data_IF_705193669204
#
_entry.id   IF_705193669204
#
_cell.length_a   1.000
_cell.length_b   1.000
_cell.length_c   1.000
_cell.angle_alpha   90.00
_cell.angle_beta   90.00
_cell.angle_gamma   90.00
#
_symmetry.space_group_name_H-M   'P 1'
#
loop_
_entity.id
_entity.type
_entity.pdbx_description
1 polymer ?
#
# COMPACT_ATOMS: atom_id res chain seq x y z
N UNK A 1 -14.57 5.81 4.03
CA UNK A 1 -12.73 5.31 4.24
C UNK A 1 -13.12 4.10 4.34
N UNK A 2 -11.63 3.74 3.67
CA UNK A 2 -11.66 1.89 3.24
C UNK A 2 -10.13 1.88 3.86
N UNK A 3 -10.02 1.03 4.62
CA UNK A 3 -9.15 0.05 5.31
C UNK A 3 -8.97 -1.16 4.51
N UNK A 4 -7.84 -0.88 4.13
CA UNK A 4 -7.08 -2.67 3.23
C UNK A 4 -6.67 -3.28 4.46
N UNK A 5 -6.79 -4.70 4.65
CA UNK A 5 -6.12 -5.39 5.73
C UNK A 5 -6.16 -7.35 5.28
N UNK A 6 -4.87 -6.95 5.73
CA UNK A 6 -4.29 -9.18 5.68
C UNK A 6 -3.55 -9.49 6.26
N UNK A 7 -3.66 -10.62 6.51
CA UNK A 7 -2.03 -11.35 7.20
C UNK A 7 -1.10 -11.01 6.96
N UNK A 8 -0.39 -10.78 5.44
CA UNK A 8 0.66 -10.98 5.21
C UNK A 8 1.36 -9.58 4.30
N UNK A 9 2.53 -9.20 4.30
CA UNK A 9 2.81 -7.81 4.28
C UNK A 9 3.51 -7.51 2.81
N UNK A 10 2.96 -8.28 1.90
CA UNK A 10 3.38 -7.55 0.38
C UNK A 10 2.57 -7.06 -0.50
N UNK A 11 1.34 -7.41 -0.32
CA UNK A 11 -0.19 -7.38 -1.24
C UNK A 11 -0.37 -5.89 -0.78
N UNK A 12 -0.50 -5.41 0.77
CA UNK A 12 -1.87 -4.00 0.89
C UNK A 12 -0.67 -2.56 0.04
N UNK A 13 0.67 -2.61 0.29
CA UNK A 13 1.14 -1.73 -0.03
C UNK A 13 1.38 -1.36 -1.52
N UNK A 14 1.33 -2.61 -2.45
CA UNK A 14 1.37 -2.82 -3.65
C UNK A 14 0.10 -2.28 -4.03
N UNK A 15 -1.37 -3.08 -3.27
CA UNK A 15 -2.76 -2.78 -3.89
C UNK A 15 -2.72 -1.33 -4.11
N UNK A 16 -2.41 -0.01 -2.38
CA UNK A 16 -2.70 1.14 -2.32
C UNK A 16 -1.74 1.70 -3.14
N UNK A 17 -0.49 1.72 -3.76
CA UNK A 17 0.53 1.89 -5.07
C UNK A 17 -0.23 1.89 -6.35
N UNK A 18 -0.98 1.07 -6.96
CA UNK A 18 -1.67 0.84 -7.72
C UNK A 18 -3.27 1.49 -7.93
N UNK A 19 -3.97 1.41 -6.65
CA UNK A 19 -4.93 2.35 -6.25
C UNK A 19 -4.47 3.86 -6.16
N UNK A 20 -3.49 4.22 -6.38
CA UNK A 20 -2.90 5.78 -5.94
C UNK A 20 -2.78 6.07 -7.37
N UNK A 21 -2.13 5.06 -8.25
CA UNK A 21 -1.47 5.71 -9.55
C UNK A 21 -3.17 5.80 -10.67
N UNK A 22 -4.26 4.71 -10.39
CA UNK A 22 -5.11 5.28 -11.07
C UNK A 22 -6.23 6.55 -10.13
N UNK A 23 -5.70 6.64 -8.98
CA UNK A 23 -6.48 8.35 -8.51
C UNK A 23 -5.91 9.22 -9.15
N UNK A 24 -4.62 9.31 -9.30
CA UNK A 24 -4.16 10.36 -9.80
C UNK A 24 -4.36 10.62 -11.24
N UNK A 25 -4.31 9.42 -12.01
CA UNK A 25 -4.58 9.21 -13.51
C UNK A 25 -6.05 10.09 -13.66
N UNK A 26 -7.02 9.62 -12.89
CA UNK A 26 -8.11 10.44 -12.44
C UNK A 26 -8.40 11.66 -12.11
N UNK A 27 -7.27 12.28 -11.77
CA UNK A 27 -6.73 13.66 -11.00
C UNK A 27 -7.23 13.98 -9.69
N UNK A 28 -6.94 12.92 -8.77
CA UNK A 28 -6.43 13.33 -7.85
C UNK A 28 -5.41 13.85 -6.82
N UNK A 29 -5.28 14.41 -6.25
CA UNK A 29 -3.70 14.92 -5.78
C UNK A 29 -3.67 13.70 -4.45
N UNK A 30 -2.90 13.39 -4.68
CA UNK A 30 -1.98 11.89 -3.89
C UNK A 30 -1.02 12.48 -2.92
N UNK A 31 -1.80 11.58 -1.36
CA UNK A 31 -0.69 12.03 -0.61
C UNK A 31 -0.13 10.76 0.15
N UNK A 32 0.85 10.24 0.61
CA UNK A 32 1.38 9.03 1.10
C UNK A 32 2.08 9.26 2.45
N UNK A 33 1.42 8.77 3.73
CA UNK A 33 1.84 8.47 4.97
C UNK A 33 2.31 7.60 5.23
N UNK A 34 3.79 7.10 5.74
CA UNK A 34 4.33 6.42 6.29
C UNK A 34 3.89 6.02 8.00
N UNK A 35 3.60 5.04 7.99
CA UNK A 35 2.28 5.26 9.53
C UNK A 35 3.51 4.29 10.43
N UNK A 36 4.94 3.81 9.85
CA UNK A 36 5.37 2.73 10.56
C UNK A 36 5.51 3.07 12.09
N UNK A 37 6.04 4.36 12.15
CA UNK A 37 6.41 5.26 13.34
C UNK A 37 5.43 6.55 13.43
N UNK A 38 4.92 6.93 14.65
CA UNK A 38 4.62 8.41 14.71
C UNK A 38 5.72 9.25 14.33
N UNK A 39 7.02 8.82 14.19
CA UNK A 39 7.79 10.22 13.98
C UNK A 39 7.67 10.45 12.11
N UNK A 40 7.46 8.71 11.50
CA UNK A 40 7.34 8.97 10.30
C UNK A 40 6.35 9.50 10.10
N UNK A 41 5.57 9.32 11.06
CA UNK A 41 4.44 9.97 9.88
C UNK A 41 3.98 11.56 10.28
N UNK A 42 4.64 12.08 11.62
CA UNK A 42 4.59 13.64 11.78
C UNK A 42 5.55 13.97 10.58
N UNK A 43 6.64 13.39 10.06
CA UNK A 43 7.60 13.59 9.01
C UNK A 43 7.20 13.72 7.59
N UNK A 44 5.86 12.92 7.40
CA UNK A 44 5.29 12.73 6.05
C UNK A 44 4.27 14.02 6.23
N UNK A 45 3.18 14.20 7.26
CA UNK A 45 3.19 15.77 7.41
C UNK A 45 3.53 16.87 7.06
N UNK A 46 4.60 16.74 7.87
CA UNK A 46 5.23 18.33 7.62
C UNK A 46 5.86 18.32 5.74
N UNK A 47 5.91 17.48 5.44
CA UNK A 47 6.33 17.40 3.59
C UNK A 47 5.21 17.45 3.01
N UNK A 48 4.31 17.02 3.32
CA UNK A 48 3.12 17.56 2.90
C UNK A 48 2.31 19.34 2.94
N UNK A 49 2.39 19.39 3.89
CA UNK A 49 2.31 20.86 4.55
C UNK A 49 3.38 21.37 3.70
N UNK A 50 4.53 21.49 3.48
CA UNK A 50 5.79 22.09 2.66
C UNK A 50 5.18 22.48 1.40
N UNK A 51 4.87 21.12 0.69
CA UNK A 51 4.52 20.86 -0.68
C UNK A 51 3.06 22.23 -1.14
N UNK A 52 1.93 22.10 0.05
CA UNK A 52 1.24 22.98 0.11
C UNK A 52 2.03 24.82 0.33
N UNK A 53 2.52 24.75 1.04
CA UNK A 53 3.27 26.43 1.04
C UNK A 53 4.10 26.68 -0.13
N UNK A 54 4.52 25.95 -0.78
CA UNK A 54 5.32 25.95 -1.39
C UNK A 54 4.29 26.88 -2.77
N UNK A 55 3.34 26.22 -3.15
CA UNK A 55 1.86 26.82 -3.76
C UNK A 55 0.93 27.78 -3.33
N UNK A 56 1.07 27.61 -2.06
CA UNK A 56 0.02 28.82 -1.58
C UNK A 56 0.98 29.31 -0.48
N UNK A 57 1.31 30.67 0.18
CA UNK A 57 2.02 31.59 1.28
C UNK A 57 0.71 31.36 2.24
N UNK A 58 0.61 30.56 2.89
CA UNK A 58 -0.30 30.32 4.89
C UNK A 58 0.64 30.69 5.77
N UNK A 59 0.09 31.46 6.62
CA UNK A 59 0.51 31.56 7.62
C UNK A 59 0.05 30.65 8.60
N UNK A 60 0.40 29.70 8.50
CA UNK A 60 0.08 28.17 9.61
C UNK A 60 1.79 27.70 10.55
N UNK A 61 1.85 28.39 11.84
CA UNK A 61 2.52 28.31 12.21
C UNK A 61 2.61 26.48 12.41
N UNK A 62 1.33 25.71 13.08
CA UNK A 62 1.50 24.23 13.32
C UNK A 62 1.19 23.73 11.92
N UNK A 63 2.08 22.44 11.55
CA UNK A 63 2.48 21.89 10.34
C UNK A 63 1.17 20.83 10.18
N UNK A 64 0.35 20.60 11.21
CA UNK A 64 -1.01 19.97 11.01
C UNK A 64 -2.09 20.47 10.97
N UNK A 65 -1.98 21.54 11.16
CA UNK A 65 -3.21 22.61 11.64
C UNK A 65 -3.38 22.84 9.75
N UNK A 66 -2.42 23.33 9.29
CA UNK A 66 -2.01 23.53 8.29
C UNK A 66 -2.49 22.59 6.90
N UNK A 67 -2.12 21.66 6.71
CA UNK A 67 -2.39 20.64 6.03
C UNK A 67 -4.12 19.84 6.25
N UNK A 68 -4.94 19.84 7.72
CA UNK A 68 -6.18 19.72 7.85
C UNK A 68 -7.24 21.03 7.17
N UNK A 69 -6.51 21.74 7.33
CA UNK A 69 -7.30 23.26 6.85
C UNK A 69 -7.43 23.35 5.13
N UNK A 70 -6.16 22.49 4.43
CA UNK A 70 -6.07 22.54 2.97
C UNK A 70 -7.40 21.58 2.79
N UNK A 71 -6.98 20.26 3.19
CA UNK A 71 -7.60 19.35 2.80
C UNK A 71 -9.42 19.45 2.87
N UNK A 72 -9.75 19.93 4.11
CA UNK A 72 -10.94 20.81 4.16
C UNK A 72 -11.45 21.33 3.18
N UNK A 73 -10.71 22.35 2.51
CA UNK A 73 -11.03 23.28 1.77
C UNK A 73 -10.99 22.68 0.46
N UNK A 74 -10.48 21.98 -0.31
CA UNK A 74 -10.12 20.96 -1.24
C UNK A 74 -10.86 20.07 -1.72
N UNK A 75 -11.00 19.05 -2.75
CA UNK A 75 -11.69 18.24 -3.16
C UNK A 75 -10.26 17.49 -4.22
N UNK A 76 -11.13 16.68 -4.69
CA UNK A 76 -9.87 15.65 -5.85
C UNK A 76 -8.72 14.91 -4.73
N UNK A 77 -8.63 14.43 -4.04
CA UNK A 77 -7.58 14.09 -2.57
C UNK A 77 -7.82 12.40 -2.42
N UNK A 78 -6.30 11.86 -2.37
CA UNK A 78 -6.52 10.75 -1.71
C UNK A 78 -5.53 10.61 -0.37
N UNK A 79 -6.02 10.37 0.52
CA UNK A 79 -4.59 10.64 1.50
C UNK A 79 -4.46 8.59 2.19
N UNK A 80 -3.46 8.77 1.96
CA UNK A 80 -2.81 6.79 2.52
C UNK A 80 -1.99 7.15 3.51
N UNK A 81 -2.63 6.24 4.69
CA UNK A 81 -1.92 5.66 5.93
C UNK A 81 -1.65 4.35 5.56
N UNK A 82 0.13 4.08 5.29
CA UNK A 82 0.38 3.14 4.72
C UNK A 82 1.44 2.46 6.24
N UNK A 83 1.61 1.27 6.84
CA UNK A 83 2.11 0.47 7.51
C UNK A 83 1.33 1.26 8.91
N UNK A 84 -0.22 1.52 9.16
CA UNK A 84 -0.96 1.91 10.32
C UNK A 84 -1.01 1.38 11.50
N UNK A 85 -0.10 0.10 11.70
CA UNK A 85 -0.14 -1.18 12.36
C UNK A 85 -0.04 -0.89 14.18
N UNK A 86 -0.08 0.37 14.66
CA UNK A 86 -0.13 0.38 15.99
C UNK A 86 -2.09 0.63 16.65
N UNK A 87 -2.91 -0.01 16.34
CA UNK A 87 -4.21 0.70 16.87
C UNK A 87 -4.35 1.45 17.85
N UNK A 88 -3.61 1.67 18.88
CA UNK A 88 -3.40 2.35 20.39
C UNK A 88 -2.80 3.50 20.14
N UNK A 89 -2.23 3.51 18.93
CA UNK A 89 -2.15 5.30 18.21
C UNK A 89 -3.22 5.75 17.52
N UNK A 90 -3.62 7.34 18.12
CA UNK A 90 -4.96 7.78 17.45
C UNK A 90 -4.82 8.68 16.13
N UNK A 91 -4.56 7.51 15.29
CA UNK A 91 -4.81 7.95 13.84
C UNK A 91 -5.71 9.14 13.28
N UNK A 92 -7.05 8.65 14.20
CA UNK A 92 -7.96 9.80 14.35
C UNK A 92 -8.13 11.15 14.26
N UNK A 93 -6.28 11.11 15.43
CA UNK A 93 -6.18 13.04 15.30
C UNK A 93 -5.72 12.99 14.08
N UNK A 94 -5.27 12.59 12.83
CA UNK A 94 -4.58 13.25 11.58
C UNK A 94 -5.64 13.06 10.60
N UNK A 95 -6.96 12.73 10.90
CA UNK A 95 -7.65 12.76 9.76
C UNK A 95 -8.25 13.64 9.72
N UNK A 96 -8.54 14.51 8.19
CA UNK A 96 -9.37 15.51 8.60
C UNK A 96 -10.50 15.75 8.49
N UNK A 97 -11.48 16.40 9.56
CA UNK A 97 -12.86 16.95 9.81
C UNK A 97 -13.29 17.55 8.73
N UNK A 98 -13.93 16.42 7.35
CA UNK A 98 -14.64 17.71 6.54
C UNK A 98 -16.18 17.13 6.55
N UNK A 99 -16.90 18.04 6.26
CA UNK A 99 -17.97 17.69 5.46
C UNK A 99 -17.96 17.34 3.78
N UNK A 100 -18.46 16.19 3.29
CA UNK A 100 -18.95 15.90 2.05
C UNK A 100 -18.48 14.62 1.41
N UNK A 101 -18.89 14.41 -0.02
CA UNK A 101 -19.15 13.06 -0.52
C UNK A 101 -17.28 12.70 -0.59
N UNK A 102 -17.80 11.19 -0.27
CA UNK A 102 -16.64 10.13 -0.49
C UNK A 102 -16.11 10.23 -1.87
N UNK A 103 -16.56 10.12 -2.73
CA UNK A 103 -16.35 10.11 -3.91
C UNK A 103 -15.22 11.21 -4.22
N UNK A 104 -15.00 12.06 -3.93
CA UNK A 104 -14.18 13.29 -4.17
C UNK A 104 -13.07 13.76 -3.07
N UNK A 105 -13.25 12.81 -2.12
CA UNK A 105 -11.92 12.66 -0.88
C UNK A 105 -12.24 11.17 -0.49
N UNK A 106 -10.99 10.59 -0.42
CA UNK A 106 -10.40 9.74 0.02
C UNK A 106 -9.67 8.88 0.81
N UNK A 107 -9.57 8.22 1.97
CA UNK A 107 -8.42 8.14 2.94
C UNK A 107 -8.34 6.69 3.18
N UNK A 108 -7.27 6.11 2.80
CA UNK A 108 -7.21 4.51 2.51
C UNK A 108 -5.83 4.29 3.76
N UNK A 109 -6.29 2.91 4.30
CA UNK A 109 -5.05 2.71 5.32
C UNK A 109 -4.58 1.61 5.00
N UNK A 110 -3.14 0.92 4.79
CA UNK A 110 -2.84 -0.15 4.95
C UNK A 110 -2.09 -0.48 6.44
N UNK A 111 -2.66 -1.49 6.49
CA UNK A 111 -2.59 -2.22 8.39
C UNK A 111 -2.49 -3.77 8.74
N UNK A 112 -1.35 -4.12 9.13
CA UNK A 112 -1.63 -5.18 9.80
C UNK A 112 -2.44 -5.95 11.51
N UNK A 113 -2.65 -4.75 11.95
CA UNK A 113 -3.53 -4.59 13.07
C UNK A 113 -5.01 -4.43 12.82
N UNK A 114 -5.76 -5.56 13.05
CA UNK A 114 -6.88 -5.96 12.29
C UNK A 114 -7.91 -5.00 13.09
N UNK A 115 -7.16 -4.54 14.35
CA UNK A 115 -8.35 -3.82 15.59
C UNK A 115 -8.42 -2.56 14.83
N UNK A 116 -7.34 -1.95 14.32
CA UNK A 116 -7.33 -0.81 13.61
C UNK A 116 -9.13 -0.22 12.73
N UNK A 117 -9.54 -1.40 12.21
CA UNK A 117 -11.03 -1.39 11.47
C UNK A 117 -11.79 -0.91 12.42
N UNK A 118 -11.82 -1.90 13.52
CA UNK A 118 -12.64 -1.91 14.70
C UNK A 118 -12.88 -0.54 15.25
N UNK A 119 -11.78 0.29 15.24
CA UNK A 119 -11.43 1.71 15.97
C UNK A 119 -11.76 2.85 15.30
N UNK A 120 -12.02 2.55 13.45
CA UNK A 120 -12.54 3.84 12.63
C UNK A 120 -14.13 3.52 12.23
N UNK A 121 -14.44 4.60 12.72
CA UNK A 121 -16.52 4.54 12.31
C UNK A 121 -16.05 5.22 10.57
N UNK A 122 -17.38 4.30 10.49
CA UNK A 122 -17.56 4.30 8.95
C UNK A 122 -16.18 4.19 7.84
N UNK A 123 -15.79 2.86 8.30
CA UNK A 123 -14.81 2.48 7.50
C UNK A 123 -15.09 1.07 6.61
N UNK A 124 -14.59 1.30 5.34
CA UNK A 124 -14.98 -0.32 4.57
C UNK A 124 -13.42 -1.37 4.95
N UNK A 125 -13.68 -2.06 5.24
CA UNK A 125 -12.83 -3.72 5.62
C UNK A 125 -12.40 -3.96 4.01
N UNK A 126 -11.34 -4.16 3.66
CA UNK A 126 -11.24 -5.04 2.27
C UNK A 126 -10.09 -6.02 2.77
N UNK A 127 -10.54 -7.12 2.46
CA UNK A 127 -9.63 -8.36 3.12
C UNK A 127 -8.68 -8.80 1.60
N UNK A 128 -7.65 -8.67 1.89
CA UNK A 128 -6.82 -9.12 0.28
C UNK A 128 -6.54 -10.77 0.76
N UNK A 129 -7.06 -11.80 0.02
CA UNK A 129 -6.40 -12.89 0.75
C UNK A 129 -5.08 -12.90 -0.27
N UNK A 130 -4.50 -14.55 0.37
CA UNK A 130 -3.63 -15.13 -0.13
C UNK A 130 -3.47 -15.48 -1.81
N UNK A 131 -2.04 -15.50 -2.08
CA UNK A 131 -2.24 -16.20 -3.72
C UNK A 131 -2.87 -17.23 -3.61
N UNK A 132 -3.90 -17.26 -5.11
CA UNK A 132 -3.90 -19.07 -5.30
C UNK A 132 -2.56 -19.51 -5.77
N UNK A 133 -2.63 -20.51 -6.05
CA UNK A 133 -1.82 -21.54 -6.88
C UNK A 133 -1.89 -20.98 -8.34
N UNK A 134 -2.45 -20.51 -8.76
CA UNK A 134 -2.37 -20.12 -9.92
C UNK A 134 -1.93 -18.74 -10.06
N UNK A 135 -2.07 -17.58 -9.59
CA UNK A 135 -1.51 -16.33 -9.18
C UNK A 135 -0.19 -16.66 -8.75
N UNK A 136 0.10 -17.16 -7.89
CA UNK A 136 2.23 -17.47 -7.48
C UNK A 136 2.08 -17.85 -9.01
N UNK A 137 1.79 -19.13 -9.51
CA UNK A 137 2.42 -19.61 -10.68
C UNK A 137 2.84 -18.39 -11.55
N UNK A 138 1.61 -17.43 -11.74
CA UNK A 138 2.03 -16.52 -12.76
C UNK A 138 3.10 -15.55 -12.47
N UNK A 139 2.96 -15.05 -11.29
CA UNK A 139 4.12 -14.27 -10.83
C UNK A 139 5.48 -14.35 -10.15
N UNK A 140 5.28 -16.08 -10.66
CA UNK A 140 6.71 -16.49 -10.47
C UNK A 140 7.28 -16.76 -12.11
N UNK A 141 6.56 -16.79 -13.02
CA UNK A 141 6.72 -16.59 -14.49
C UNK A 141 6.65 -15.80 -14.90
N UNK A 142 6.46 -14.75 -14.59
CA UNK A 142 6.61 -13.26 -15.24
C UNK A 142 7.82 -13.16 -14.67
N UNK A 143 8.55 -12.90 -13.12
CA UNK A 143 9.88 -12.93 -12.77
C UNK A 143 10.68 -13.34 -13.14
N UNK A 144 10.64 -14.89 -13.93
CA UNK A 144 11.61 -15.47 -14.73
C UNK A 144 11.52 -15.46 -16.35
N UNK A 145 10.50 -14.54 -16.62
CA UNK A 145 11.00 -13.97 -18.35
C UNK A 145 11.91 -13.68 -18.76
N UNK A 146 12.28 -14.02 -20.28
CA UNK A 146 13.79 -14.29 -20.56
C UNK A 146 14.91 -14.79 -20.29
N UNK A 147 14.59 -15.74 -19.46
CA UNK A 147 15.61 -16.81 -18.80
C UNK A 147 15.67 -18.14 -20.19
N UNK A 148 16.39 -18.10 -20.78
CA UNK A 148 16.32 -18.92 -22.32
C UNK A 148 15.93 -20.27 -21.96
N UNK A 149 14.88 -20.94 -22.66
CA UNK A 149 14.32 -21.80 -23.06
C UNK A 149 15.49 -23.55 -22.61
N UNK A 150 16.60 -23.04 -22.24
CA UNK A 150 17.36 -24.39 -21.53
C UNK A 150 16.60 -24.89 -20.12
N UNK A 151 15.77 -24.17 -19.41
CA UNK A 151 15.39 -24.29 -18.53
C UNK A 151 13.92 -24.90 -19.01
N UNK A 152 13.36 -25.69 -19.51
CA UNK A 152 12.18 -25.96 -19.71
C UNK A 152 11.84 -26.46 -18.01
N UNK A 153 11.08 -25.73 -17.17
CA UNK A 153 10.53 -26.32 -15.84
C UNK A 153 8.89 -26.42 -16.29
N UNK A 154 8.90 -27.81 -15.41
CA UNK A 154 7.11 -28.13 -15.92
C UNK A 154 6.62 -27.54 -14.61
N UNK A 155 5.55 -27.01 -15.18
CA UNK A 155 4.46 -26.51 -13.79
C UNK A 155 4.32 -27.16 -13.00
N UNK A 156 4.90 -28.18 -12.84
CA UNK A 156 4.36 -29.14 -11.38
C UNK A 156 5.91 -28.68 -10.47
N UNK A 157 6.93 -28.23 -11.06
CA UNK A 157 8.33 -28.04 -10.40
C UNK A 157 8.18 -26.76 -9.61
N UNK A 158 7.35 -25.76 -10.51
CA UNK A 158 7.21 -24.29 -10.00
C UNK A 158 5.40 -24.25 -9.09
N UNK A 159 4.64 -25.01 -9.51
CA UNK A 159 3.71 -25.74 -8.61
C UNK A 159 4.55 -25.91 -7.15
N UNK A 160 4.56 -26.57 -7.40
CA UNK A 160 5.84 -27.12 -5.65
C UNK A 160 6.18 -26.29 -5.34
N UNK A 161 7.25 -25.74 -5.81
CA UNK A 161 7.69 -24.50 -4.96
C UNK A 161 7.05 -23.50 -4.53
N UNK A 162 6.02 -22.76 -5.88
CA UNK A 162 5.50 -21.30 -4.66
C UNK A 162 4.19 -22.53 -3.33
N UNK A 163 3.98 -23.10 -3.89
CA UNK A 163 3.21 -23.71 -2.47
C UNK A 163 4.13 -23.83 -1.47
N UNK A 164 5.24 -24.04 -1.40
CA UNK A 164 6.53 -24.50 -0.25
C UNK A 164 6.74 -22.92 0.48
N UNK A 165 6.62 -21.94 -0.74
CA UNK A 165 6.62 -20.52 -0.07
C UNK A 165 5.21 -19.83 0.06
N UNK A 166 4.22 -20.94 0.62
CA UNK A 166 3.14 -20.59 1.11
C UNK A 166 2.23 -19.40 0.14
N UNK A 167 2.33 -19.42 -0.88
CA UNK A 167 2.19 -18.50 -2.18
C UNK A 167 2.15 -17.00 -1.83
N UNK A 168 3.35 -16.77 -0.98
CA UNK A 168 3.77 -15.39 -0.39
C UNK A 168 4.09 -14.81 -1.89
N UNK A 169 3.11 -13.54 -2.31
CA UNK A 169 3.97 -12.71 -3.59
C UNK A 169 5.49 -12.17 -3.50
N UNK A 170 5.76 -11.53 -2.24
CA UNK A 170 6.84 -11.51 -2.09
C UNK A 170 8.01 -12.82 -2.19
N UNK A 171 7.44 -13.73 -1.65
CA UNK A 171 8.19 -15.01 -1.70
C UNK A 171 8.78 -15.65 -2.64
N UNK A 172 7.63 -15.65 -3.51
CA UNK A 172 7.39 -15.57 -4.85
C UNK A 172 8.30 -14.57 -5.84
N UNK A 173 8.24 -13.65 -5.82
CA UNK A 173 9.12 -12.73 -6.44
C UNK A 173 10.37 -12.55 -6.10
N UNK A 174 10.65 -13.10 -5.40
CA UNK A 174 12.21 -12.78 -4.46
C UNK A 174 12.99 -14.62 -4.97
N UNK A 175 11.98 -15.04 -4.75
CA UNK A 175 12.15 -16.87 -5.96
C UNK A 175 12.61 -16.55 -7.27
N UNK A 176 12.05 -15.53 -7.90
CA UNK A 176 11.55 -15.71 -8.91
C UNK A 176 13.18 -14.95 -9.67
N UNK A 177 13.56 -13.78 -8.62
CA UNK A 177 14.09 -12.88 -9.07
C UNK A 177 15.79 -13.78 -8.45
N UNK A 178 15.75 -14.20 -7.56
CA UNK A 178 16.79 -15.30 -7.35
C UNK A 178 17.40 -16.50 -8.76
N UNK A 179 16.37 -16.73 -9.19
CA UNK A 179 17.18 -17.90 -10.32
C UNK A 179 17.10 -16.69 -11.55
N UNK A 180 16.68 -15.83 -12.16
CA UNK A 180 16.89 -15.16 -12.64
C UNK A 180 18.60 -14.44 -12.76
N UNK A 181 18.77 -14.23 -11.84
CA UNK A 181 20.51 -13.86 -11.24
C UNK A 181 21.51 -14.77 -11.11
N UNK A 182 21.13 -15.93 -11.03
CA UNK A 182 21.52 -17.49 -10.73
C UNK A 182 20.63 -18.57 -11.79
N UNK A 183 20.99 -18.78 -12.94
CA UNK A 183 20.73 -19.29 -13.63
C UNK A 183 20.40 -20.91 -13.22
N UNK A 184 21.65 -21.15 -12.72
CA UNK A 184 21.95 -22.52 -12.51
C UNK A 184 21.33 -23.43 -11.09
N UNK A 185 20.60 -22.50 -10.49
CA UNK A 185 20.02 -23.32 -9.31
C UNK A 185 18.44 -23.40 -9.87
N UNK A 186 18.38 -24.90 -9.40
CA UNK A 186 17.29 -25.43 -10.28
C UNK A 186 16.26 -25.68 -8.88
N UNK A 187 14.95 -25.62 -9.86
CA UNK A 187 13.50 -25.75 -8.91
C UNK A 187 13.11 -27.47 -8.85
N UNK A 188 13.78 -28.03 -7.79
CA UNK A 188 13.35 -29.75 -7.31
C UNK A 188 12.77 -29.44 -6.17
#
# INVERSE_FOLDING_TARGET
MSVVHTHHWSKKTQIALEYAYKCQDNGLDVFWLNCSTPQSLFAAFNHIQRMIQAVKKNDYDDDRTAVHQWLKHHKNWLLIFDNADDSSFPYGDWIPRYNGNASTRRILFTTRDERLSGAMINSVKAEVPLMDDHEATDLFNAGTAGISEKSTRSYESVLGLVQRLANLPLAVALAAACLREYPWVTVE
#
